data_IF_032208475866
#
_entry.id   IF_032208475866
#
_cell.length_a   1.000
_cell.length_b   1.000
_cell.length_c   1.000
_cell.angle_alpha   90.00
_cell.angle_beta   90.00
_cell.angle_gamma   90.00
#
_symmetry.space_group_name_H-M   'P 1'
#
loop_
_entity.id
_entity.type
_entity.pdbx_description
1 polymer ?
#
# COMPACT_ATOMS: atom_id res chain seq x y z
N UNK A 1 5.79 2.87 5.81
CA UNK A 1 5.87 4.33 6.16
C UNK A 1 4.30 4.71 5.95
N UNK A 2 3.31 5.36 6.30
CA UNK A 2 1.99 5.88 6.03
C UNK A 2 2.41 7.47 5.62
N UNK A 3 1.19 7.73 4.45
CA UNK A 3 1.33 9.36 3.76
C UNK A 3 -0.11 9.53 4.12
N UNK A 4 -0.47 10.82 3.77
CA UNK A 4 -2.11 11.24 3.52
C UNK A 4 -2.27 11.37 2.03
N UNK A 5 -1.39 10.86 1.12
CA UNK A 5 -2.35 11.33 -0.67
C UNK A 5 -1.32 9.95 -1.61
N UNK A 6 -1.68 9.33 -2.55
CA UNK A 6 -1.08 8.75 -3.62
C UNK A 6 0.15 9.43 -3.92
N UNK A 7 0.31 10.97 -4.13
CA UNK A 7 0.97 11.44 -4.64
C UNK A 7 1.84 11.22 -3.54
N UNK A 8 2.13 11.97 -2.49
CA UNK A 8 2.76 11.88 -1.54
C UNK A 8 3.67 10.29 -1.31
N UNK A 9 3.02 9.10 -1.37
CA UNK A 9 3.53 7.93 -1.58
C UNK A 9 4.61 7.49 -2.89
N UNK A 10 4.07 8.28 -4.18
CA UNK A 10 5.30 7.85 -4.74
C UNK A 10 5.98 8.78 -4.64
N UNK A 11 6.37 9.90 -4.11
CA UNK A 11 7.61 10.37 -3.84
C UNK A 11 8.37 10.25 -2.88
N UNK A 12 8.02 9.04 -1.79
CA UNK A 12 8.35 8.44 -0.88
C UNK A 12 9.09 6.96 -1.59
N UNK A 13 8.94 6.38 -2.68
CA UNK A 13 10.44 5.90 -3.53
C UNK A 13 11.53 6.83 -3.67
N UNK A 14 11.33 7.80 -4.31
CA UNK A 14 12.25 8.96 -4.58
C UNK A 14 13.08 8.41 -3.42
N UNK A 15 12.59 8.32 -1.64
CA UNK A 15 13.22 8.86 -0.88
C UNK A 15 13.42 7.71 -0.01
N UNK A 16 12.77 6.96 -0.28
CA UNK A 16 13.32 5.80 0.82
C UNK A 16 13.56 4.28 0.84
N UNK A 17 13.30 3.92 -0.78
CA UNK A 17 13.70 2.32 -1.06
C UNK A 17 14.93 2.03 -1.07
N UNK A 18 15.85 2.14 0.33
CA UNK A 18 17.06 2.08 0.89
C UNK A 18 18.82 2.03 -0.68
N UNK A 19 19.14 2.52 0.17
CA UNK A 19 20.28 2.71 -0.41
C UNK A 19 20.68 3.52 -2.27
N UNK A 20 19.36 2.42 -2.81
CA UNK A 20 19.81 2.48 -4.49
C UNK A 20 18.34 3.52 -4.59
N UNK A 21 18.85 4.46 -5.47
CA UNK A 21 17.83 5.51 -5.77
C UNK A 21 16.85 4.44 -7.16
N UNK A 22 15.35 4.45 -6.69
CA UNK A 22 14.41 3.81 -7.69
C UNK A 22 13.77 4.58 -8.77
N UNK A 23 13.76 4.44 -10.37
CA UNK A 23 12.60 5.91 -10.73
C UNK A 23 11.14 4.74 -10.91
N UNK A 24 10.64 5.31 -11.15
CA UNK A 24 8.76 4.79 -11.29
C UNK A 24 8.68 4.80 -12.56
N UNK A 25 8.30 3.53 -12.86
CA UNK A 25 8.11 3.43 -14.73
C UNK A 25 6.55 3.42 -15.23
N UNK A 26 5.82 2.80 -13.62
CA UNK A 26 4.51 3.02 -14.58
C UNK A 26 3.72 2.60 -13.35
N UNK A 27 2.58 3.07 -13.23
CA UNK A 27 1.75 3.14 -12.08
C UNK A 27 0.40 2.49 -12.26
N UNK A 28 -0.19 1.16 -12.46
CA UNK A 28 -0.98 0.69 -12.64
C UNK A 28 -2.47 1.55 -12.48
N UNK A 29 -3.66 1.28 -13.21
CA UNK A 29 -4.78 1.61 -12.10
C UNK A 29 -5.34 0.75 -11.40
N UNK A 30 -5.92 1.52 -10.17
CA UNK A 30 -6.63 0.56 -9.33
C UNK A 30 -7.39 -0.57 -9.76
N UNK A 31 -6.89 -1.76 -8.96
CA UNK A 31 -6.90 -3.29 -9.18
C UNK A 31 -8.81 -3.43 -8.67
N UNK A 32 -9.05 -2.55 -8.43
CA UNK A 32 -10.58 -2.39 -7.94
C UNK A 32 -10.60 -3.59 -6.68
N UNK A 33 -10.03 -3.89 -5.71
CA UNK A 33 -10.02 -5.10 -4.82
C UNK A 33 -11.06 -4.68 -3.95
N UNK A 34 -12.17 -4.34 -3.89
CA UNK A 34 -13.39 -4.18 -2.98
C UNK A 34 -13.71 -4.92 -1.98
N UNK A 35 -12.70 -6.42 -2.13
CA UNK A 35 -12.46 -7.61 -0.68
C UNK A 35 -11.19 -7.57 -0.93
N UNK A 36 -10.92 -7.59 0.36
CA UNK A 36 -8.70 -7.64 0.41
C UNK A 36 -8.66 -8.18 1.62
N UNK A 37 -7.42 -8.77 2.72
CA UNK A 37 -7.16 -9.62 3.22
C UNK A 37 -5.88 -8.90 3.29
N UNK A 38 -5.23 -7.67 3.81
CA UNK A 38 -3.30 -7.45 4.48
C UNK A 38 -3.02 -8.07 5.51
N UNK A 39 -1.97 -9.30 5.14
CA UNK A 39 -1.40 -9.79 6.10
C UNK A 39 0.48 -9.14 6.03
N UNK A 40 0.81 -9.09 7.76
CA UNK A 40 2.03 -8.50 8.20
C UNK A 40 2.91 -9.27 9.00
N UNK A 41 3.90 -9.82 8.40
CA UNK A 41 4.43 -10.27 9.52
C UNK A 41 4.71 -9.96 11.20
N UNK A 42 4.97 -10.75 11.80
CA UNK A 42 4.82 -10.78 12.96
C UNK A 42 5.90 -10.68 13.37
N UNK A 43 6.74 -9.96 14.75
CA UNK A 43 8.31 -10.59 15.29
C UNK A 43 8.15 -11.90 16.10
N UNK A 44 8.21 -12.39 15.75
CA UNK A 44 7.85 -13.75 15.87
C UNK A 44 8.84 -14.66 15.39
N UNK A 45 9.43 -15.91 16.24
CA UNK A 45 10.86 -17.08 15.61
C UNK A 45 10.15 -17.37 14.40
N UNK A 46 9.43 -17.57 14.33
CA UNK A 46 8.28 -18.73 13.17
C UNK A 46 7.36 -17.94 11.93
N UNK A 47 7.44 -17.62 10.89
CA UNK A 47 6.49 -17.49 10.17
C UNK A 47 5.27 -17.33 10.13
N UNK A 48 4.65 -15.88 11.86
CA UNK A 48 3.68 -15.60 11.92
C UNK A 48 3.00 -14.61 11.09
N UNK A 49 1.93 -14.55 10.27
CA UNK A 49 1.58 -13.08 9.89
C UNK A 49 0.16 -12.43 10.52
N UNK A 50 -0.05 -11.54 10.97
CA UNK A 50 -1.22 -10.85 11.76
C UNK A 50 -2.15 -10.26 10.47
N UNK A 51 -2.98 -10.87 10.25
CA UNK A 51 -4.13 -10.34 9.07
C UNK A 51 -5.40 -9.16 9.24
N UNK A 52 -5.20 -8.83 8.56
CA UNK A 52 -6.85 -7.47 9.15
C UNK A 52 -7.22 -7.16 7.62
N UNK A 53 -8.73 -6.77 7.65
CA UNK A 53 -9.28 -6.28 6.84
C UNK A 53 -10.08 -5.16 7.06
N UNK A 54 -10.10 -3.80 6.60
CA UNK A 54 -10.54 -2.66 6.86
C UNK A 54 -11.81 -2.08 6.00
N UNK A 55 -12.88 -2.50 6.08
CA UNK A 55 -14.29 -2.44 5.45
C UNK A 55 -14.34 -0.93 4.61
N UNK A 56 -13.82 0.20 5.04
CA UNK A 56 -14.11 1.34 4.45
C UNK A 56 -13.06 1.27 3.14
N UNK A 57 -13.39 2.38 2.13
CA UNK A 57 -13.07 1.91 0.96
C UNK A 57 -12.09 2.08 0.63
N UNK A 58 -10.92 1.64 0.16
CA UNK A 58 -9.41 1.52 -0.21
C UNK A 58 -9.25 1.35 -1.83
N UNK A 59 -7.91 1.70 -1.80
CA UNK A 59 -7.14 1.76 -3.35
C UNK A 59 -6.26 0.64 -3.45
N UNK A 60 -5.54 -0.07 -4.78
CA UNK A 60 -4.76 -1.28 -4.88
C UNK A 60 -3.97 -0.64 -5.92
N UNK A 61 -2.78 -0.25 -6.07
CA UNK A 61 -1.69 -0.28 -7.18
C UNK A 61 -0.60 -0.80 -7.17
N UNK A 62 -0.32 -1.35 -8.40
CA UNK A 62 1.03 -2.16 -8.55
C UNK A 62 1.96 -0.60 -9.38
N UNK A 63 3.24 -0.53 -8.84
CA UNK A 63 3.91 0.16 -9.43
C UNK A 63 5.19 -0.25 -9.65
N UNK A 64 5.60 -0.35 -11.07
CA UNK A 64 6.73 -1.07 -11.50
C UNK A 64 7.67 0.00 -11.34
N UNK A 65 8.76 -0.25 -10.51
CA UNK A 65 10.00 0.66 -10.54
C UNK A 65 11.48 0.04 -11.76
N UNK A 66 12.19 0.85 -11.26
CA UNK A 66 13.81 0.37 -11.97
C UNK A 66 14.78 1.26 -11.07
N UNK A 67 15.66 0.01 -10.89
CA UNK A 67 16.92 0.54 -9.69
C UNK A 67 17.74 1.22 -10.74
N UNK A 68 18.33 2.32 -10.02
CA UNK A 68 18.69 3.78 -11.44
C UNK A 68 20.46 3.35 -11.68
N UNK A 69 21.16 2.41 -10.44
CA UNK A 69 22.20 1.90 -10.54
C UNK A 69 22.79 0.87 -11.17
N UNK A 70 21.27 -0.38 -10.83
CA UNK A 70 21.61 -1.95 -11.23
C UNK A 70 20.63 -2.07 -12.64
N UNK A 71 20.01 -1.42 -12.70
CA UNK A 71 18.12 -1.86 -13.82
C UNK A 71 17.58 -2.28 -13.66
N UNK A 72 17.89 -3.13 -12.60
CA UNK A 72 16.62 -3.83 -11.89
C UNK A 72 15.28 -3.82 -11.98
N UNK A 73 14.48 -4.13 -12.32
CA UNK A 73 13.28 -3.96 -12.50
C UNK A 73 12.29 -4.92 -11.63
N UNK A 74 11.45 -4.01 -10.63
CA UNK A 74 10.92 -4.74 -9.35
C UNK A 74 9.09 -4.08 -9.69
N UNK A 75 8.48 -4.45 -9.10
CA UNK A 75 6.87 -4.38 -8.46
C UNK A 75 6.70 -4.47 -7.26
N UNK A 76 6.38 -2.81 -6.74
CA UNK A 76 5.87 -2.55 -5.58
C UNK A 76 4.08 -2.58 -5.76
N UNK A 77 3.60 -2.81 -4.78
CA UNK A 77 2.51 -2.79 -4.31
C UNK A 77 1.87 -2.05 -3.30
N UNK A 78 1.55 -0.45 -3.34
CA UNK A 78 0.86 0.29 -3.26
C UNK A 78 -0.66 0.87 -2.76
N UNK A 79 -1.23 0.35 -1.43
CA UNK A 79 -2.09 0.94 -0.92
C UNK A 79 -2.76 2.04 -0.43
N UNK A 80 -3.96 2.69 -0.43
CA UNK A 80 -4.46 4.07 0.26
C UNK A 80 -6.01 3.75 0.57
N UNK A 81 -5.81 3.75 1.66
CA UNK A 81 -7.43 3.74 2.16
C UNK A 81 -8.00 5.10 2.62
N UNK A 82 -8.91 5.65 1.92
CA UNK A 82 -9.73 6.67 1.35
C UNK A 82 -10.65 7.35 2.22
N UNK A 83 -10.56 6.05 3.13
CA UNK A 83 -11.54 7.14 4.54
C UNK A 83 -11.46 6.10 5.58
N UNK A 84 -10.82 6.54 6.38
CA UNK A 84 -10.29 6.53 8.16
C UNK A 84 -11.26 6.64 9.13
N UNK A 85 -12.59 7.11 8.54
CA UNK A 85 -13.56 7.01 9.69
C UNK A 85 -13.61 6.34 10.92
N UNK A 86 -13.49 4.83 10.74
CA UNK A 86 -13.63 3.60 11.37
C UNK A 86 -11.97 3.75 12.25
N UNK A 87 -11.07 4.44 11.82
CA UNK A 87 -9.58 4.08 12.64
C UNK A 87 -10.21 4.52 14.04
N UNK A 88 -9.58 3.76 15.09
CA UNK A 88 -9.10 4.59 16.39
C UNK A 88 -8.25 5.82 16.08
N UNK A 89 -8.56 6.76 16.93
CA UNK A 89 -9.08 8.16 16.75
C UNK A 89 -6.85 8.61 17.37
N UNK A 90 -6.71 7.33 18.08
CA UNK A 90 -5.45 7.40 18.67
C UNK A 90 -4.15 7.05 18.14
N UNK A 91 -4.26 6.44 17.09
CA UNK A 91 -3.52 5.30 16.12
C UNK A 91 -2.27 6.23 15.56
N UNK A 92 -1.38 5.86 15.83
CA UNK A 92 -0.12 6.69 15.69
C UNK A 92 -0.05 7.84 14.18
N UNK A 93 -0.24 7.09 13.48
CA UNK A 93 -0.50 7.88 12.17
C UNK A 93 -1.27 8.74 12.05
N UNK A 94 -2.28 9.43 13.02
CA UNK A 94 -2.88 10.46 13.22
C UNK A 94 -1.95 11.89 13.51
N UNK A 95 -1.59 11.15 14.35
CA UNK A 95 -0.37 12.24 15.60
C UNK A 95 0.86 12.23 14.30
N UNK A 96 1.52 11.34 13.82
CA UNK A 96 2.48 11.89 12.89
C UNK A 96 2.28 12.67 12.00
N UNK A 97 1.03 12.36 11.38
CA UNK A 97 0.56 13.12 9.99
C UNK A 97 0.12 14.17 9.99
N UNK A 98 -0.29 14.64 11.75
CA UNK A 98 -1.06 15.71 11.98
C UNK A 98 -2.41 15.67 11.69
N UNK A 99 -3.26 14.72 11.26
CA UNK A 99 -4.59 14.53 10.96
C UNK A 99 -5.45 13.71 11.27
N UNK A 100 -7.04 13.97 11.31
CA UNK A 100 -7.28 13.45 11.84
C UNK A 100 -8.35 11.84 11.23
N UNK A 101 -8.90 11.08 11.34
CA UNK A 101 -9.46 9.81 10.86
C UNK A 101 -10.79 10.35 10.03
N UNK A 102 -11.47 10.42 9.33
CA UNK A 102 -12.40 10.63 8.72
C UNK A 102 -12.71 9.91 7.12
N UNK A 103 -13.83 10.58 6.29
CA UNK A 103 -13.96 9.91 5.05
C UNK A 103 -13.01 10.52 4.21
N UNK A 104 -12.31 11.51 4.04
CA UNK A 104 -11.40 12.26 3.14
C UNK A 104 -10.11 12.68 3.73
N UNK A 105 -9.53 11.64 4.57
CA UNK A 105 -8.77 11.56 5.41
C UNK A 105 -7.96 10.37 5.22
N UNK A 106 -7.40 10.41 3.91
CA UNK A 106 -6.50 8.80 3.33
C UNK A 106 -5.31 8.67 4.07
N UNK A 107 -4.91 7.33 4.14
CA UNK A 107 -3.84 7.07 4.84
C UNK A 107 -3.02 5.57 3.45
N UNK A 108 -2.34 6.53 2.91
CA UNK A 108 -1.00 5.23 2.24
C UNK A 108 -0.07 4.90 2.10
N UNK A 109 0.70 3.95 1.70
CA UNK A 109 1.74 3.09 2.09
C UNK A 109 2.07 2.38 0.75
N UNK A 110 3.19 1.92 0.69
CA UNK A 110 3.49 0.77 -0.26
C UNK A 110 3.51 -0.44 1.26
N UNK A 111 3.79 -1.94 0.67
CA UNK A 111 3.93 -3.05 1.51
C UNK A 111 5.45 -3.30 1.61
N UNK A 112 5.37 -3.63 2.56
CA UNK A 112 7.16 -4.01 2.75
C UNK A 112 7.35 -5.43 2.28
N UNK A 113 8.62 -5.94 1.85
CA UNK A 113 9.33 -7.03 1.77
C UNK A 113 8.57 -7.99 2.50
N UNK A 114 7.93 -9.20 2.04
CA UNK A 114 7.18 -10.51 2.80
C UNK A 114 5.96 -9.99 3.45
N UNK A 115 5.58 -8.55 2.91
CA UNK A 115 3.90 -8.81 3.42
C UNK A 115 2.90 -9.36 2.25
N UNK A 116 1.94 -9.25 2.38
CA UNK A 116 0.77 -10.21 1.75
C UNK A 116 -0.46 -9.31 1.63
N UNK A 117 -0.70 -9.10 0.55
CA UNK A 117 -1.93 -8.42 -0.13
C UNK A 117 -3.23 -9.98 -0.54
N UNK A 118 -3.97 -10.46 -0.15
CA UNK A 118 -5.13 -11.55 -0.56
C UNK A 118 -6.15 -10.66 -1.41
N UNK A 119 -6.26 -10.76 -2.24
CA UNK A 119 -7.92 -10.39 -3.28
C UNK A 119 -8.16 -11.68 -3.87
N UNK A 120 -9.53 -11.44 -4.24
CA UNK A 120 -10.41 -12.70 -4.55
C UNK A 120 -10.43 -12.15 -6.08
N UNK A 121 -10.50 -13.54 -6.85
CA UNK A 121 -10.04 -13.80 -8.09
C UNK A 121 -11.08 -12.75 -9.73
N UNK A 122 -10.56 -11.75 -9.62
CA UNK A 122 -11.67 -11.33 -10.99
C UNK A 122 -12.03 -11.86 -11.50
N UNK A 123 -13.27 -12.57 -11.86
CA UNK A 123 -13.60 -13.05 -12.79
C UNK A 123 -12.91 -12.61 -14.45
N UNK A 124 -12.45 -13.54 -14.95
CA UNK A 124 -11.99 -13.30 -16.07
C UNK A 124 -13.04 -12.65 -16.98
N UNK A 125 -12.56 -10.67 -17.74
CA UNK A 125 -13.41 -10.65 -18.74
C UNK A 125 -13.38 -11.92 -19.69
N UNK A 126 -14.53 -12.82 -19.55
CA UNK A 126 -14.28 -13.56 -21.00
C UNK A 126 -14.68 -12.79 -22.08
N UNK A 127 -14.39 -12.33 -22.96
CA UNK A 127 -14.56 -11.72 -24.37
C UNK A 127 -15.56 -12.61 -24.75
N UNK A 128 -16.56 -12.39 -25.12
CA UNK A 128 -17.96 -12.95 -25.80
C UNK A 128 -17.33 -12.05 -27.43
#
# INVERSE_FOLDING_TARGET
MCVNSVESMLKFVDTIIGSEKYTILEVSDDINASKWVSCHPMPYPYAVYGCHHIATGSKVFKVSLVGDENGDKMEALGMCHLDTSDWNPDHELFKTLRIKPGKNSSACHFFPVNHLLWVPLQPSKSTI
#
